data_IF_985137465942
#
_entry.id   IF_985137465942
#
_cell.length_a   1.000
_cell.length_b   1.000
_cell.length_c   1.000
_cell.angle_alpha   90.00
_cell.angle_beta   90.00
_cell.angle_gamma   90.00
#
_symmetry.space_group_name_H-M   'P 1'
#
loop_
_entity.id
_entity.type
_entity.pdbx_description
1 polymer ?
#
# COMPACT_ATOMS: atom_id res chain seq x y z
N UNK A 1 -21.94 -15.59 10.91
CA UNK A 1 -22.31 -15.20 9.77
C UNK A 1 -21.59 -13.95 9.31
N UNK A 2 -20.66 -14.08 8.47
CA UNK A 2 -19.66 -13.08 7.85
C UNK A 2 -20.51 -12.20 6.68
N UNK A 3 -20.62 -10.91 7.15
CA UNK A 3 -21.13 -10.04 5.81
C UNK A 3 -19.91 -9.19 5.01
N UNK A 4 -20.11 -9.60 4.04
CA UNK A 4 -19.43 -8.83 3.26
C UNK A 4 -19.73 -7.55 2.70
N UNK A 5 -18.93 -6.26 2.90
CA UNK A 5 -19.46 -5.10 2.45
C UNK A 5 -18.48 -4.68 1.61
N UNK A 6 -18.71 -4.44 -0.25
CA UNK A 6 -17.54 -4.28 -1.22
C UNK A 6 -18.00 -1.93 -0.54
N UNK A 7 -16.96 -1.97 -0.15
CA UNK A 7 -16.54 -0.44 0.55
C UNK A 7 -16.07 0.88 -0.39
N UNK A 8 -15.68 0.11 -1.09
CA UNK A 8 -15.07 1.54 -1.96
C UNK A 8 -16.06 2.49 -2.97
N UNK A 9 -16.84 2.06 -3.11
CA UNK A 9 -17.88 2.90 -3.98
C UNK A 9 -19.38 3.43 -3.13
N UNK A 10 -19.15 3.26 -2.05
CA UNK A 10 -20.27 3.82 -0.77
C UNK A 10 -19.49 5.02 0.03
N UNK A 11 -20.30 6.17 -0.20
CA UNK A 11 -19.72 7.53 0.17
C UNK A 11 -20.47 7.24 2.01
N UNK A 12 -19.73 7.39 2.84
CA UNK A 12 -19.94 7.17 4.40
C UNK A 12 -20.04 5.78 4.32
N UNK A 13 -19.15 4.66 3.88
CA UNK A 13 -19.20 3.43 4.17
C UNK A 13 -18.82 2.97 5.97
N UNK A 14 -17.67 3.62 6.35
CA UNK A 14 -17.61 3.96 8.05
C UNK A 14 -19.09 3.88 8.98
N UNK A 15 -19.70 5.03 8.48
CA UNK A 15 -20.96 5.18 9.50
C UNK A 15 -21.67 4.44 9.07
N UNK A 16 -22.10 3.38 7.95
CA UNK A 16 -23.48 2.53 8.06
C UNK A 16 -22.81 1.13 8.67
N UNK A 17 -21.65 1.13 8.47
CA UNK A 17 -20.89 0.09 9.29
C UNK A 17 -20.49 0.27 11.01
N UNK A 18 -20.40 1.50 11.38
CA UNK A 18 -20.47 1.50 12.69
C UNK A 18 -22.20 1.38 13.16
N UNK A 19 -23.44 2.05 12.83
CA UNK A 19 -24.96 1.95 12.75
C UNK A 19 -25.02 0.52 12.84
N UNK A 20 -24.77 -0.66 11.98
CA UNK A 20 -24.85 -1.82 11.94
C UNK A 20 -24.08 -2.56 12.71
N UNK A 21 -23.00 -2.19 13.18
CA UNK A 21 -22.38 -2.53 14.62
C UNK A 21 -22.90 -2.55 15.79
N UNK A 22 -23.56 -1.05 16.07
CA UNK A 22 -24.04 -0.52 17.33
C UNK A 22 -25.43 -1.47 17.10
N UNK A 23 -26.07 -1.42 16.48
CA UNK A 23 -27.19 -2.26 16.25
C UNK A 23 -26.92 -3.94 17.18
N UNK A 24 -26.33 -4.30 16.19
CA UNK A 24 -25.61 -5.62 16.19
C UNK A 24 -25.62 -5.88 17.72
N UNK A 25 -24.79 -5.13 18.44
CA UNK A 25 -24.18 -5.01 19.70
C UNK A 25 -25.60 -4.85 20.60
N UNK A 26 -26.71 -4.14 19.97
CA UNK A 26 -27.47 -3.82 21.46
C UNK A 26 -28.71 -5.00 21.14
N UNK A 27 -28.47 -6.14 20.48
CA UNK A 27 -29.86 -7.19 19.85
C UNK A 27 -28.93 -8.13 20.25
N UNK A 28 -27.45 -8.41 21.02
CA UNK A 28 -26.76 -9.31 21.30
C UNK A 28 -26.57 -10.16 20.25
N UNK A 29 -26.12 -9.63 19.03
CA UNK A 29 -26.33 -10.20 17.80
C UNK A 29 -24.58 -10.46 17.38
N UNK A 30 -23.80 -12.05 17.95
CA UNK A 30 -22.62 -12.00 17.98
C UNK A 30 -22.12 -12.17 16.25
N UNK A 31 -21.56 -11.17 15.53
CA UNK A 31 -20.96 -11.04 14.52
C UNK A 31 -19.73 -10.64 14.57
N UNK A 32 -18.42 -10.94 13.58
CA UNK A 32 -17.19 -11.11 12.97
C UNK A 32 -17.59 -9.93 11.46
N UNK A 33 -17.26 -8.97 12.12
CA UNK A 33 -17.44 -8.06 10.47
C UNK A 33 -15.89 -7.77 9.83
N UNK A 34 -15.26 -8.57 9.15
CA UNK A 34 -14.44 -7.97 8.05
C UNK A 34 -14.49 -7.44 7.52
N UNK A 35 -13.73 -6.48 7.41
CA UNK A 35 -13.14 -5.42 5.64
C UNK A 35 -12.48 -5.68 5.16
N UNK A 36 -12.41 -5.52 3.25
CA UNK A 36 -11.43 -5.79 2.98
C UNK A 36 -11.41 -5.18 1.96
N UNK A 37 -9.97 -3.88 0.89
CA UNK A 37 -10.01 -3.09 0.56
C UNK A 37 -8.63 -3.30 0.12
N UNK A 38 -8.66 -3.00 -1.19
CA UNK A 38 -6.84 -2.90 -1.79
C UNK A 38 -6.42 -1.65 -1.82
N UNK A 39 -7.56 -0.32 -1.71
CA UNK A 39 -6.52 0.73 -1.15
C UNK A 39 -6.68 1.11 0.43
N UNK A 40 -5.24 0.96 0.44
CA UNK A 40 -5.64 1.29 2.15
C UNK A 40 -5.47 2.39 3.00
N UNK A 41 -5.45 3.97 1.86
CA UNK A 41 -5.89 5.19 2.24
C UNK A 41 -6.87 5.09 2.61
N UNK A 42 -8.31 4.86 1.36
CA UNK A 42 -9.53 4.38 1.93
C UNK A 42 -9.92 4.00 3.01
N UNK A 43 -9.22 2.83 2.93
CA UNK A 43 -9.83 2.10 4.38
C UNK A 43 -9.62 2.92 5.86
N UNK A 44 -8.11 3.32 5.62
CA UNK A 44 -7.39 4.03 6.87
C UNK A 44 -8.04 5.52 7.17
N UNK A 45 -9.25 6.42 5.82
CA UNK A 45 -9.77 7.28 6.37
C UNK A 45 -11.08 6.60 7.11
N UNK A 46 -11.65 5.56 6.17
CA UNK A 46 -13.18 5.56 6.83
C UNK A 46 -12.74 5.06 8.59
N UNK A 47 -12.05 4.53 8.53
CA UNK A 47 -11.31 3.74 10.56
C UNK A 47 -11.45 4.78 10.84
N UNK A 48 -10.60 6.18 10.89
CA UNK A 48 -10.12 6.93 12.08
C UNK A 48 -11.61 7.93 12.27
N UNK A 49 -11.99 8.26 11.21
CA UNK A 49 -13.12 8.90 11.38
C UNK A 49 -14.37 8.26 12.63
N UNK A 50 -14.90 7.49 12.16
CA UNK A 50 -16.11 6.77 12.45
C UNK A 50 -15.93 5.09 13.59
N UNK A 51 -15.15 4.86 13.25
CA UNK A 51 -14.51 3.26 13.73
C UNK A 51 -13.30 3.01 14.82
N UNK A 52 -13.30 4.16 15.50
CA UNK A 52 -12.12 4.25 16.11
C UNK A 52 -12.31 3.53 17.54
N UNK A 53 -11.02 2.69 17.67
CA UNK A 53 -11.11 1.58 18.84
C UNK A 53 -12.10 0.02 18.79
N UNK A 54 -12.68 0.37 17.61
CA UNK A 54 -14.19 -0.62 17.44
C UNK A 54 -13.16 -1.77 16.57
N UNK A 55 -11.85 -1.78 15.69
CA UNK A 55 -11.33 -2.49 14.72
C UNK A 55 -10.04 -3.15 15.20
N UNK A 56 -9.39 -4.44 14.29
CA UNK A 56 -8.16 -4.55 14.10
C UNK A 56 -8.04 -4.63 13.15
N UNK A 57 -6.43 -4.46 12.61
CA UNK A 57 -5.81 -3.64 10.92
C UNK A 57 -5.11 -5.15 10.88
N UNK A 58 -5.36 -5.99 10.23
CA UNK A 58 -4.69 -7.01 9.04
C UNK A 58 -3.77 -6.38 8.29
N UNK A 59 -2.62 -6.43 7.99
CA UNK A 59 -1.97 -6.08 6.56
C UNK A 59 -1.47 -7.10 6.16
N UNK A 60 -2.15 -7.68 5.03
CA UNK A 60 -2.20 -8.64 3.94
C UNK A 60 -1.15 -7.98 2.50
N UNK A 61 0.67 -7.88 2.88
CA UNK A 61 1.55 -7.62 2.06
C UNK A 61 1.72 -8.58 0.81
N UNK A 62 2.37 -8.62 0.31
CA UNK A 62 2.91 -9.30 -1.01
C UNK A 62 2.95 -10.51 -0.96
N UNK A 63 2.54 -11.86 -1.51
CA UNK A 63 3.16 -12.89 -0.92
C UNK A 63 4.77 -13.27 -0.96
N UNK A 64 4.70 -14.14 0.05
CA UNK A 64 6.08 -14.83 0.60
C UNK A 64 6.54 -16.26 -0.52
N UNK A 65 7.87 -16.01 -0.56
CA UNK A 65 8.49 -17.14 -1.46
C UNK A 65 7.68 -18.20 -1.17
N UNK A 66 7.37 -18.72 0.16
CA UNK A 66 6.65 -20.06 0.33
C UNK A 66 5.36 -20.00 0.11
N UNK A 67 4.69 -19.49 -0.33
CA UNK A 67 3.26 -19.28 -0.80
C UNK A 67 3.84 -19.19 -2.65
N UNK A 68 4.21 -18.42 -2.84
CA UNK A 68 4.47 -18.51 -4.43
C UNK A 68 5.16 -20.12 -4.64
N UNK A 69 6.23 -20.55 -4.25
CA UNK A 69 6.38 -21.78 -4.40
C UNK A 69 5.03 -22.86 -4.12
N UNK A 70 4.54 -22.96 -3.69
CA UNK A 70 3.20 -23.46 -3.13
C UNK A 70 2.59 -23.89 -3.81
N UNK A 71 2.19 -22.21 -4.63
CA UNK A 71 0.98 -22.16 -5.84
C UNK A 71 1.01 -22.43 -7.02
N UNK A 72 2.47 -22.30 -7.46
CA UNK A 72 2.99 -21.94 -8.84
C UNK A 72 4.18 -22.65 -9.06
N UNK A 73 4.93 -23.50 -7.65
CA UNK A 73 6.19 -24.01 -8.13
C UNK A 73 7.13 -22.93 -8.50
N UNK A 74 7.98 -22.43 -8.08
CA UNK A 74 8.50 -20.89 -8.31
C UNK A 74 9.83 -21.18 -7.81
N UNK A 75 11.04 -21.09 -8.74
CA UNK A 75 12.09 -21.17 -7.97
C UNK A 75 12.47 -19.84 -7.34
N UNK A 76 13.48 -19.75 -6.54
CA UNK A 76 13.78 -18.81 -5.65
C UNK A 76 14.50 -17.87 -6.54
N UNK A 77 15.09 -17.82 -7.38
CA UNK A 77 15.68 -17.21 -9.12
C UNK A 77 14.63 -16.24 -9.02
N UNK A 78 13.10 -17.23 -10.01
CA UNK A 78 12.06 -16.81 -10.43
C UNK A 78 11.50 -15.71 -9.57
N UNK A 79 11.32 -16.21 -7.99
CA UNK A 79 10.82 -15.18 -6.87
C UNK A 79 11.51 -13.70 -6.29
N UNK A 80 13.01 -14.31 -6.77
CA UNK A 80 13.75 -13.08 -6.47
C UNK A 80 13.54 -11.86 -7.71
N UNK A 81 13.36 -12.37 -8.84
CA UNK A 81 13.37 -11.56 -10.06
C UNK A 81 11.79 -10.57 -10.16
N UNK A 82 10.94 -11.80 -10.23
CA UNK A 82 9.46 -11.48 -10.65
C UNK A 82 8.91 -10.92 -9.26
N UNK A 83 9.25 -11.24 -8.10
CA UNK A 83 8.58 -10.71 -6.48
C UNK A 83 7.40 -11.45 -6.15
N UNK A 84 6.45 -11.19 -5.36
CA UNK A 84 5.47 -11.94 -4.40
C UNK A 84 4.17 -11.29 -5.21
N UNK A 85 4.04 -11.41 -6.48
CA UNK A 85 2.70 -10.86 -6.62
C UNK A 85 1.99 -11.72 -7.52
N UNK A 86 0.95 -12.51 -6.97
CA UNK A 86 0.52 -13.92 -7.58
C UNK A 86 -0.41 -13.36 -9.13
N UNK A 87 -1.23 -12.36 -9.60
CA UNK A 87 -1.69 -12.19 -10.50
C UNK A 87 -1.04 -11.87 -11.59
N UNK A 88 0.62 -11.75 -11.40
CA UNK A 88 1.26 -11.73 -13.08
C UNK A 88 2.54 -13.47 -13.07
N UNK A 89 2.10 -13.65 -12.31
CA UNK A 89 2.83 -15.41 -12.43
C UNK A 89 2.27 -16.53 -13.58
N UNK A 90 1.23 -16.03 -14.66
CA UNK A 90 1.11 -16.36 -15.46
C UNK A 90 1.78 -15.94 -16.97
N UNK A 91 2.19 -14.77 -16.41
CA UNK A 91 2.85 -13.93 -17.41
C UNK A 91 4.75 -14.13 -17.11
N UNK A 92 5.12 -14.70 -16.58
CA UNK A 92 6.75 -14.87 -16.54
C UNK A 92 7.18 -15.84 -17.44
N UNK A 93 6.98 -16.27 -18.50
CA UNK A 93 6.97 -16.55 -19.99
C UNK A 93 7.90 -15.52 -20.76
N UNK A 94 6.72 -14.85 -20.68
CA UNK A 94 6.90 -13.51 -21.49
C UNK A 94 7.20 -12.29 -20.68
N UNK A 95 8.34 -11.88 -21.33
CA UNK A 95 8.93 -11.34 -19.84
C UNK A 95 8.53 -9.13 -20.06
N UNK A 96 8.40 -9.11 -21.39
CA UNK A 96 7.91 -7.59 -21.96
C UNK A 96 6.43 -7.81 -21.24
N UNK A 97 5.66 -8.64 -21.72
CA UNK A 97 4.12 -8.67 -21.33
C UNK A 97 4.06 -8.38 -19.90
N UNK A 98 5.06 -9.39 -18.84
CA UNK A 98 5.35 -9.07 -17.68
C UNK A 98 5.72 -7.57 -17.23
N UNK A 99 6.46 -6.96 -17.88
CA UNK A 99 7.10 -5.47 -17.41
C UNK A 99 5.94 -4.74 -17.54
N UNK A 100 5.50 -4.80 -18.40
CA UNK A 100 4.03 -3.82 -19.30
C UNK A 100 2.76 -3.81 -17.82
N UNK A 101 3.14 -5.07 -17.58
CA UNK A 101 1.63 -5.38 -16.16
C UNK A 101 2.21 -5.19 -15.50
N UNK A 102 3.38 -5.14 -14.57
CA UNK A 102 3.73 -4.68 -13.51
C UNK A 102 3.65 -3.21 -13.78
N UNK A 103 4.07 -2.65 -14.41
CA UNK A 103 4.29 -1.10 -15.10
C UNK A 103 2.53 -0.42 -14.71
N UNK A 104 2.01 -0.84 -15.69
CA UNK A 104 0.54 0.05 -16.21
C UNK A 104 -0.21 -0.29 -15.45
N UNK A 105 -0.81 -1.80 -15.14
CA UNK A 105 -2.10 -2.28 -14.34
C UNK A 105 -1.49 -2.16 -12.78
N UNK A 106 -0.12 -2.47 -12.78
CA UNK A 106 -0.14 -2.19 -10.72
C UNK A 106 0.31 -0.69 -10.56
N UNK A 107 1.49 -0.38 -10.82
CA UNK A 107 2.64 0.77 -10.20
C UNK A 107 1.92 1.77 -10.63
N UNK A 108 1.25 2.50 -11.97
CA UNK A 108 0.47 3.54 -12.73
C UNK A 108 -0.79 3.39 -12.38
N UNK A 109 -1.79 2.50 -11.81
CA UNK A 109 -2.70 1.97 -10.90
C UNK A 109 -2.71 2.56 -9.79
N UNK A 110 -1.91 2.22 -9.03
CA UNK A 110 -1.75 2.30 -7.29
C UNK A 110 -1.21 4.15 -7.74
N UNK A 111 -0.15 4.68 -8.13
CA UNK A 111 0.01 5.73 -8.15
C UNK A 111 -1.19 7.05 -8.27
N UNK A 112 -2.21 6.34 -9.97
CA UNK A 112 -3.16 7.25 -10.34
C UNK A 112 -4.44 7.21 -9.00
N UNK A 113 -4.52 6.12 -8.87
CA UNK A 113 -6.16 5.85 -8.33
C UNK A 113 -5.78 5.56 -6.80
N UNK A 114 -4.76 5.17 -6.04
CA UNK A 114 -4.80 5.07 -4.69
C UNK A 114 -4.02 6.28 -4.15
N UNK A 115 -3.35 7.19 -4.84
CA UNK A 115 -2.31 8.28 -3.75
C UNK A 115 -3.35 9.78 -5.03
N UNK A 116 -2.73 9.73 -6.10
CA UNK A 116 -3.54 10.88 -6.92
C UNK A 116 -4.60 11.28 -6.59
N UNK A 117 -5.31 10.50 -6.26
CA UNK A 117 -7.00 10.62 -6.88
C UNK A 117 -7.64 10.80 -4.98
N UNK A 118 -7.07 10.14 -4.16
CA UNK A 118 -7.61 10.29 -2.99
C UNK A 118 -6.67 11.48 -1.88
N UNK A 119 -5.44 11.97 -2.44
CA UNK A 119 -4.99 12.61 -1.62
C UNK A 119 -3.73 13.78 -2.43
N UNK A 120 -4.14 15.26 -2.03
CA UNK A 120 -3.51 16.12 -2.66
C UNK A 120 -2.03 15.98 -2.85
N UNK A 121 -1.34 16.07 -3.91
CA UNK A 121 -0.14 15.94 -4.21
C UNK A 121 0.14 17.16 -4.87
N UNK A 122 1.00 17.91 -4.82
CA UNK A 122 1.07 19.66 -5.35
C UNK A 122 2.42 19.36 -6.37
N UNK A 123 3.33 17.92 -6.10
CA UNK A 123 4.12 17.50 -7.36
C UNK A 123 4.19 16.54 -7.74
N UNK A 124 3.34 16.20 -8.63
CA UNK A 124 2.96 14.26 -9.30
C UNK A 124 4.14 13.46 -9.44
N UNK A 125 4.99 14.14 -10.36
CA UNK A 125 6.14 14.06 -11.24
C UNK A 125 7.41 13.76 -10.16
N UNK A 126 6.95 14.83 -9.46
CA UNK A 126 8.15 14.30 -7.95
C UNK A 126 7.84 13.25 -7.19
N UNK A 127 6.96 13.12 -6.99
CA UNK A 127 6.51 11.43 -6.38
C UNK A 127 7.22 10.08 -6.92
N UNK A 128 6.68 10.05 -8.40
CA UNK A 128 6.53 9.19 -9.45
C UNK A 128 8.55 9.20 -9.42
N UNK A 129 8.82 10.07 -9.67
CA UNK A 129 10.58 9.98 -9.64
C UNK A 129 10.88 9.27 -8.38
N UNK A 130 10.90 9.95 -7.47
CA UNK A 130 11.05 9.78 -6.31
C UNK A 130 10.68 8.05 -5.62
N UNK A 131 9.39 7.42 -6.37
CA UNK A 131 9.20 5.77 -6.45
C UNK A 131 10.29 4.96 -7.45
N UNK A 132 10.78 5.89 -8.32
CA UNK A 132 11.82 5.16 -9.00
C UNK A 132 12.68 5.05 -9.09
N UNK A 133 13.64 6.65 -8.35
CA UNK A 133 15.20 6.12 -7.44
C UNK A 133 15.05 5.18 -6.27
N UNK A 134 14.07 5.28 -5.34
CA UNK A 134 13.64 4.28 -3.99
C UNK A 134 14.16 2.65 -5.14
N UNK A 135 13.00 2.17 -6.23
CA UNK A 135 13.37 1.42 -6.52
C UNK A 135 14.72 1.30 -6.88
N UNK A 136 16.08 1.77 -7.66
CA UNK A 136 16.51 1.56 -7.94
C UNK A 136 17.99 1.39 -6.81
N UNK A 137 17.38 2.24 -5.86
CA UNK A 137 18.25 1.71 -4.55
C UNK A 137 17.92 0.79 -3.14
N UNK A 138 17.30 0.09 -3.99
CA UNK A 138 16.81 -0.83 -3.24
C UNK A 138 17.74 -1.94 -2.41
N UNK A 139 17.28 -1.85 -1.24
CA UNK A 139 18.25 -2.56 -0.11
C UNK A 139 19.40 -1.45 0.23
N UNK A 140 19.47 -0.37 -0.01
CA UNK A 140 20.60 0.16 0.20
C UNK A 140 20.20 1.39 0.88
N UNK A 141 21.56 2.08 1.96
CA UNK A 141 21.16 3.33 2.88
C UNK A 141 21.45 4.71 2.02
N UNK A 142 20.27 5.00 1.72
CA UNK A 142 19.80 6.21 1.15
C UNK A 142 19.60 7.34 2.15
N UNK A 143 19.90 8.70 2.38
CA UNK A 143 19.87 10.10 2.82
C UNK A 143 19.08 10.58 1.76
N UNK A 144 17.82 11.68 3.09
CA UNK A 144 17.34 12.36 1.88
C UNK A 144 17.84 13.67 1.33
N UNK A 145 19.27 14.36 2.08
CA UNK A 145 19.75 15.18 1.18
C UNK A 145 20.33 14.16 -0.32
N UNK A 146 20.93 13.19 -0.45
CA UNK A 146 21.39 12.51 -1.39
C UNK A 146 19.69 12.65 -2.62
N UNK A 147 18.84 12.25 -2.09
CA UNK A 147 17.79 11.83 -2.74
C UNK A 147 17.79 13.64 -3.45
N UNK A 148 17.59 14.34 -2.43
CA UNK A 148 16.97 15.94 -3.22
C UNK A 148 18.31 16.23 -4.30
N UNK A 149 19.88 16.15 -3.99
CA UNK A 149 20.44 16.09 -5.40
C UNK A 149 20.25 15.52 -6.11
N UNK A 150 19.80 13.96 -6.62
CA UNK A 150 19.32 13.68 -7.82
C UNK A 150 18.09 14.05 -8.50
N UNK A 151 16.91 14.68 -7.58
CA UNK A 151 15.64 15.03 -7.84
C UNK A 151 15.79 16.66 -8.32
N UNK A 152 15.74 16.81 -9.52
CA UNK A 152 14.78 18.22 -10.20
C UNK A 152 13.80 18.41 -9.51
N UNK A 153 14.02 19.95 -8.93
CA UNK A 153 12.66 20.02 -8.05
C UNK A 153 12.60 19.73 -6.99
N UNK A 154 12.92 19.17 -6.33
CA UNK A 154 12.68 18.16 -5.01
C UNK A 154 12.09 18.68 -4.07
N UNK A 155 12.31 19.90 -3.82
CA UNK A 155 11.36 20.66 -2.81
C UNK A 155 12.28 20.57 -1.69
N UNK A 156 11.81 20.39 -0.46
CA UNK A 156 12.34 19.83 0.82
C UNK A 156 12.40 18.62 1.27
N UNK A 157 13.13 18.29 2.32
CA UNK A 157 13.37 16.84 2.89
C UNK A 157 11.77 16.59 4.16
N UNK A 158 10.98 17.47 4.30
CA UNK A 158 9.97 16.84 4.82
C UNK A 158 8.71 16.85 3.50
N UNK A 159 9.06 17.45 2.54
CA UNK A 159 8.20 16.94 1.27
C UNK A 159 8.48 15.45 0.33
N UNK A 160 9.55 15.44 0.73
CA UNK A 160 9.86 13.73 -0.11
C UNK A 160 9.76 13.13 1.17
N UNK A 161 9.72 13.64 2.47
CA UNK A 161 9.22 12.35 3.70
C UNK A 161 7.47 12.05 3.41
N UNK A 162 7.08 12.84 3.35
CA UNK A 162 5.44 13.12 2.92
C UNK A 162 5.39 11.82 2.29
N UNK A 163 6.26 12.17 0.61
CA UNK A 163 5.58 11.39 -0.41
C UNK A 163 6.28 9.76 -0.09
N UNK A 164 7.34 9.71 0.43
CA UNK A 164 7.94 8.44 1.04
C UNK A 164 6.66 7.80 1.69
N UNK A 165 6.15 8.26 3.04
CA UNK A 165 4.98 7.67 3.64
C UNK A 165 3.53 7.49 2.65
N UNK A 166 3.15 8.28 1.83
CA UNK A 166 2.60 8.01 0.65
C UNK A 166 2.89 6.61 -0.23
N UNK A 167 3.97 6.88 -0.09
CA UNK A 167 4.37 5.51 -1.26
C UNK A 167 4.15 4.12 -0.38
N UNK A 168 4.63 4.40 0.97
CA UNK A 168 4.80 2.98 2.06
C UNK A 168 3.69 2.58 2.12
N UNK A 169 2.73 4.24 2.60
CA UNK A 169 0.97 3.54 2.85
C UNK A 169 0.48 3.13 1.62
N UNK A 170 0.79 2.75 0.59
CA UNK A 170 0.17 2.28 -0.53
C UNK A 170 1.05 0.88 -0.81
N UNK A 171 2.49 0.54 -0.31
CA UNK A 171 2.47 -0.70 -0.53
C UNK A 171 3.88 -0.71 -1.97
N UNK A 172 4.18 0.35 -1.68
CA UNK A 172 5.03 0.59 -3.28
C UNK A 172 6.44 0.90 -3.21
N UNK A 173 6.46 1.67 -1.97
CA UNK A 173 7.91 1.53 -1.56
C UNK A 173 7.75 1.75 0.60
N UNK A 174 9.21 1.10 0.63
CA UNK A 174 9.22 1.06 2.03
C UNK A 174 10.92 1.88 2.69
N UNK A 175 10.29 2.70 3.18
CA UNK A 175 12.00 3.03 4.29
C UNK A 175 12.04 2.38 5.80
N UNK A 176 12.98 1.91 5.86
CA UNK A 176 13.45 2.04 7.29
C UNK A 176 14.32 3.23 7.43
N UNK A 177 13.84 3.46 8.81
CA UNK A 177 14.43 4.62 9.49
C UNK A 177 15.31 4.24 10.37
N UNK A 178 16.14 5.01 10.57
CA UNK A 178 17.64 5.14 11.65
C UNK A 178 17.20 4.51 12.40
N UNK A 179 16.96 3.70 13.77
CA UNK A 179 17.46 3.31 14.99
C UNK A 179 17.74 4.25 15.63
N UNK A 180 17.40 5.26 16.57
CA UNK A 180 17.62 5.77 17.68
C UNK A 180 16.82 5.58 19.04
N UNK A 181 17.51 4.68 19.39
CA UNK A 181 17.83 4.19 20.96
C UNK A 181 17.09 5.22 21.71
N UNK A 182 16.18 5.33 22.51
CA UNK A 182 15.85 6.51 23.51
C UNK A 182 16.02 7.92 23.20
N UNK A 183 15.10 8.19 22.16
CA UNK A 183 14.37 9.53 21.62
C UNK A 183 13.11 9.47 21.76
N UNK A 184 12.47 9.83 22.88
CA UNK A 184 11.10 9.78 23.07
C UNK A 184 11.38 11.49 22.96
N UNK A 185 10.49 11.69 21.56
CA UNK A 185 10.02 13.04 21.28
C UNK A 185 8.72 13.48 21.17
#
# INVERSE_FOLDING_TARGET
MCRNICSWKIENWSEIVKQQWDKDTRENINIKVILLGSSRLLIQKGLTESLAGRFETFYLGHWSFAEMQAAFEWSIEQYVYFGGYPGSASLITDEERWKNYIKDALIETSISKDILMLTRVDKPALLKRLFELGCLFSGQILSFTKIIGQLQDAGNTTTLANYLKLLSDCGLLGGLEKYAGNVIR
#
